data_IF_999284647343
#
_entry.id   IF_999284647343
#
_cell.length_a   1.000
_cell.length_b   1.000
_cell.length_c   1.000
_cell.angle_alpha   90.00
_cell.angle_beta   90.00
_cell.angle_gamma   90.00
#
_symmetry.space_group_name_H-M   'P 1'
#
loop_
_entity.id
_entity.type
_entity.pdbx_description
1 polymer ?
#
# COMPACT_ATOMS: atom_id res chain seq x y z
N UNK A 1 31.27 -6.37 -11.12
CA UNK A 1 30.19 -6.35 -10.51
C UNK A 1 28.77 -5.86 -11.55
N UNK A 2 28.17 -6.61 -11.71
CA UNK A 2 26.56 -6.61 -12.24
C UNK A 2 26.34 -5.27 -12.29
N UNK A 3 24.76 -4.79 -12.72
CA UNK A 3 24.36 -3.69 -12.54
C UNK A 3 23.01 -4.15 -11.63
N UNK A 4 22.50 -5.25 -11.66
CA UNK A 4 21.81 -5.55 -10.28
C UNK A 4 22.48 -5.63 -8.90
N UNK A 5 23.81 -5.88 -8.77
CA UNK A 5 24.30 -6.03 -7.44
C UNK A 5 25.00 -4.53 -7.39
N UNK A 6 25.29 -3.85 -8.05
CA UNK A 6 25.39 -2.05 -7.96
C UNK A 6 24.68 -1.60 -7.04
N UNK A 7 23.12 -1.98 -7.92
CA UNK A 7 21.69 -1.04 -7.93
C UNK A 7 21.31 -2.07 -6.49
N UNK A 8 21.56 -3.08 -6.10
CA UNK A 8 21.19 -4.05 -4.81
C UNK A 8 22.57 -2.95 -3.30
N UNK A 9 23.41 -2.61 -3.71
CA UNK A 9 24.62 -2.22 -2.94
C UNK A 9 24.21 -0.79 -2.22
N UNK A 10 23.72 0.47 -3.72
CA UNK A 10 23.23 1.54 -3.43
C UNK A 10 22.21 1.74 -2.68
N UNK A 11 21.09 0.74 -2.96
CA UNK A 11 19.62 0.26 -1.71
C UNK A 11 19.65 0.41 -0.31
N UNK A 12 21.12 -0.99 -0.31
CA UNK A 12 21.41 -0.88 1.12
C UNK A 12 22.28 0.33 1.81
N UNK A 13 22.71 1.16 0.94
CA UNK A 13 23.16 1.87 1.54
C UNK A 13 22.40 3.56 1.47
N UNK A 14 20.87 3.37 1.29
CA UNK A 14 20.13 4.57 1.20
C UNK A 14 20.07 5.66 -0.37
N UNK A 15 20.75 4.85 -1.04
CA UNK A 15 21.01 5.46 -2.30
C UNK A 15 20.25 5.44 -3.42
N UNK A 16 18.93 5.47 -3.27
CA UNK A 16 17.82 5.56 -4.15
C UNK A 16 18.48 6.26 -5.51
N UNK A 17 18.28 7.10 -5.35
CA UNK A 17 18.90 8.39 -6.29
C UNK A 17 19.97 7.57 -6.98
N UNK A 18 20.57 7.09 -6.21
CA UNK A 18 22.08 7.01 -7.06
C UNK A 18 21.79 5.52 -7.57
N UNK A 19 21.11 4.72 -7.73
CA UNK A 19 20.19 3.32 -8.20
C UNK A 19 20.10 3.84 -9.58
N UNK A 20 19.31 4.65 -9.49
CA UNK A 20 18.24 5.42 -10.71
C UNK A 20 19.46 5.82 -12.01
N UNK A 21 20.22 6.93 -11.68
CA UNK A 21 21.33 7.32 -12.09
C UNK A 21 22.28 6.57 -13.09
N UNK A 22 22.61 5.30 -12.11
CA UNK A 22 22.98 3.75 -12.32
C UNK A 22 22.46 3.14 -13.46
N UNK A 23 21.28 2.64 -13.30
CA UNK A 23 20.39 2.11 -13.71
C UNK A 23 19.76 2.96 -15.56
N UNK A 24 19.72 4.42 -15.37
CA UNK A 24 19.58 5.16 -16.19
C UNK A 24 20.50 5.60 -17.54
N UNK A 25 22.26 5.39 -16.63
CA UNK A 25 23.49 5.57 -17.79
C UNK A 25 23.55 4.08 -18.06
N UNK A 26 23.73 3.35 -17.42
CA UNK A 26 23.65 1.64 -18.38
C UNK A 26 22.35 1.69 -19.47
N UNK A 27 21.07 2.10 -19.42
CA UNK A 27 20.61 1.64 -20.61
C UNK A 27 20.87 2.94 -21.62
N UNK A 28 21.47 4.29 -21.52
CA UNK A 28 21.80 4.98 -22.24
C UNK A 28 22.80 4.34 -23.32
N UNK A 29 23.61 3.27 -22.93
CA UNK A 29 24.47 2.50 -24.08
C UNK A 29 23.96 1.16 -24.31
N UNK A 30 22.87 0.22 -23.24
CA UNK A 30 21.96 -0.81 -24.07
C UNK A 30 20.61 -0.57 -23.32
N UNK A 31 20.26 -0.05 -24.42
CA UNK A 31 18.70 0.19 -24.43
C UNK A 31 17.88 -0.63 -24.26
N UNK A 32 17.98 -1.42 -25.03
CA UNK A 32 17.71 -2.92 -25.42
C UNK A 32 17.70 -3.98 -24.10
N UNK A 33 18.45 -3.82 -23.32
CA UNK A 33 18.61 -4.48 -22.15
C UNK A 33 17.33 -4.85 -20.94
N UNK A 34 16.51 -5.51 -21.35
CA UNK A 34 15.19 -5.94 -20.76
C UNK A 34 15.30 -5.87 -19.45
N UNK A 35 16.66 -6.58 -18.19
CA UNK A 35 16.29 -6.50 -17.16
C UNK A 35 16.82 -5.45 -17.00
N UNK A 36 17.89 -4.61 -17.26
CA UNK A 36 17.82 -3.42 -16.45
C UNK A 36 16.80 -2.30 -16.86
N UNK A 37 16.31 -2.56 -17.91
CA UNK A 37 14.84 -1.38 -18.22
C UNK A 37 14.02 -1.97 -17.14
N UNK A 38 13.28 -3.34 -16.69
CA UNK A 38 12.41 -3.45 -15.48
C UNK A 38 13.06 -2.82 -14.25
N UNK A 39 14.50 -3.20 -14.11
CA UNK A 39 15.04 -2.85 -12.71
C UNK A 39 14.73 -1.42 -12.53
N UNK A 40 14.93 -0.40 -13.54
CA UNK A 40 14.84 1.24 -14.02
C UNK A 40 13.81 1.22 -13.45
N UNK A 41 12.49 0.31 -13.74
CA UNK A 41 11.06 0.48 -13.91
C UNK A 41 10.77 0.45 -12.24
N UNK A 42 11.00 -0.59 -11.65
CA UNK A 42 11.09 -0.66 -10.37
C UNK A 42 11.82 0.51 -9.39
N UNK A 43 12.99 1.16 -10.07
CA UNK A 43 13.48 2.11 -8.74
C UNK A 43 12.91 3.54 -9.22
N UNK A 44 11.96 3.81 -10.37
CA UNK A 44 11.32 5.12 -10.90
C UNK A 44 9.60 4.61 -9.68
N UNK A 45 9.18 3.68 -9.32
CA UNK A 45 8.07 3.46 -8.69
C UNK A 45 8.33 3.53 -7.37
N UNK A 46 9.85 3.13 -6.56
CA UNK A 46 10.54 3.36 -5.72
C UNK A 46 10.36 4.89 -5.16
N UNK A 47 10.50 5.75 -6.02
CA UNK A 47 10.77 7.40 -6.24
C UNK A 47 9.45 8.04 -6.21
N UNK A 48 8.17 7.35 -6.14
CA UNK A 48 7.09 7.35 -6.85
C UNK A 48 6.90 8.43 -8.21
N UNK A 49 7.76 7.92 -8.85
CA UNK A 49 7.85 8.57 -10.38
C UNK A 49 6.76 8.06 -11.81
N UNK A 50 5.71 7.88 -10.97
CA UNK A 50 5.16 7.14 -11.89
C UNK A 50 4.47 7.50 -13.50
N UNK A 51 4.54 8.26 -13.42
CA UNK A 51 4.84 9.43 -14.92
C UNK A 51 6.17 8.40 -15.90
N UNK A 52 7.08 8.88 -15.30
CA UNK A 52 8.31 8.13 -16.46
C UNK A 52 8.53 6.75 -15.97
N UNK A 53 7.87 5.89 -15.16
CA UNK A 53 7.37 4.54 -15.03
C UNK A 53 6.59 3.77 -15.98
N UNK A 54 5.67 4.77 -16.36
CA UNK A 54 4.78 4.06 -17.18
C UNK A 54 5.61 4.86 -19.14
N UNK A 55 6.02 5.81 -19.09
CA UNK A 55 6.72 5.81 -20.49
C UNK A 55 8.25 5.05 -20.63
N UNK A 56 8.65 4.48 -19.56
CA UNK A 56 9.79 3.33 -19.52
C UNK A 56 8.97 2.07 -19.90
N UNK A 57 7.47 1.55 -19.18
CA UNK A 57 7.11 0.45 -19.87
C UNK A 57 6.32 0.72 -21.46
N UNK A 58 6.38 1.67 -21.69
CA UNK A 58 5.55 1.73 -23.38
C UNK A 58 7.37 1.62 -24.31
N UNK A 59 8.12 2.35 -23.92
CA UNK A 59 9.67 2.05 -24.71
C UNK A 59 9.99 0.54 -24.28
N UNK A 60 10.09 0.08 -23.02
CA UNK A 60 10.23 -1.13 -23.03
C UNK A 60 9.27 -2.74 -23.90
N UNK A 61 8.52 -2.44 -24.04
CA UNK A 61 7.16 -3.12 -24.82
C UNK A 61 8.18 -3.14 -26.52
N UNK A 62 9.12 -1.80 -26.88
CA UNK A 62 9.12 -1.65 -28.36
C UNK A 62 10.27 -3.03 -28.47
N UNK A 63 11.01 -3.02 -27.19
CA UNK A 63 12.57 -3.67 -26.77
C UNK A 63 12.26 -5.03 -26.88
N UNK A 64 11.22 -5.74 -26.23
CA UNK A 64 10.46 -6.88 -25.95
C UNK A 64 9.01 -7.42 -25.99
N UNK A 65 9.06 -7.56 -27.33
CA UNK A 65 7.35 -7.80 -27.67
C UNK A 65 6.72 -9.04 -26.76
N UNK A 66 7.62 -10.10 -26.53
CA UNK A 66 6.97 -10.98 -25.34
C UNK A 66 6.64 -10.84 -24.45
N UNK A 67 6.84 -9.12 -23.52
CA UNK A 67 6.23 -9.20 -22.47
C UNK A 67 5.56 -8.17 -22.95
N UNK A 68 4.92 -7.35 -23.84
CA UNK A 68 3.90 -6.81 -24.24
C UNK A 68 2.72 -6.96 -22.94
N UNK A 69 2.04 -8.01 -22.55
CA UNK A 69 0.85 -7.86 -21.81
C UNK A 69 1.73 -7.54 -20.01
N UNK A 70 2.83 -8.20 -19.85
CA UNK A 70 2.96 -7.62 -18.56
C UNK A 70 3.41 -6.26 -18.65
N UNK A 71 4.08 -5.66 -19.61
CA UNK A 71 4.16 -4.24 -19.52
C UNK A 71 2.44 -3.65 -19.58
N UNK A 72 1.99 -4.09 -20.25
CA UNK A 72 0.60 -3.09 -20.15
C UNK A 72 -0.06 -3.33 -18.41
N UNK A 73 -0.56 -4.54 -18.27
CA UNK A 73 -0.81 -5.00 -17.05
C UNK A 73 -0.05 -3.93 -15.49
N UNK A 74 1.54 -3.70 -16.03
CA UNK A 74 1.64 -2.70 -14.91
C UNK A 74 1.23 -1.83 -15.24
N UNK A 75 1.26 -1.00 -16.14
CA UNK A 75 0.75 0.43 -17.01
C UNK A 75 -0.61 0.28 -16.27
N UNK A 76 -1.46 -0.22 -16.01
CA UNK A 76 -3.04 -0.18 -15.29
C UNK A 76 -2.65 0.01 -13.75
N UNK A 77 -1.20 -0.58 -13.32
CA UNK A 77 -1.43 -0.53 -12.12
C UNK A 77 -0.64 0.58 -11.56
N UNK A 78 0.48 0.94 -12.67
CA UNK A 78 0.47 2.73 -12.58
C UNK A 78 -0.58 3.76 -12.74
N UNK A 79 -0.95 3.90 -13.34
CA UNK A 79 -2.47 4.89 -13.07
C UNK A 79 -3.08 4.30 -12.13
N UNK A 80 -3.14 3.19 -11.32
CA UNK A 80 -3.60 3.09 -9.73
C UNK A 80 -2.90 3.96 -8.64
N UNK A 81 -1.69 3.59 -8.75
CA UNK A 81 -0.55 4.26 -7.94
C UNK A 81 -1.11 6.35 -8.46
N UNK A 82 -1.13 6.46 -9.74
CA UNK A 82 -1.29 7.92 -9.80
C UNK A 82 -2.52 8.14 -9.32
N UNK A 83 -3.65 7.23 -9.33
CA UNK A 83 -4.72 7.43 -8.76
C UNK A 83 -4.80 8.21 -6.94
N UNK A 84 -4.08 6.50 -6.62
CA UNK A 84 -3.77 7.30 -4.92
C UNK A 84 -3.55 8.67 -5.16
N UNK A 85 -1.83 8.45 -5.47
CA UNK A 85 -1.63 9.69 -5.22
C UNK A 85 -2.98 11.15 -5.57
N UNK A 86 -3.36 11.08 -6.65
CA UNK A 86 -4.24 11.68 -6.25
C UNK A 86 -5.32 11.62 -5.45
N UNK A 87 -6.43 10.92 -4.97
CA UNK A 87 -6.76 11.08 -3.55
C UNK A 87 -6.28 12.34 -2.91
N UNK A 88 -4.99 11.46 -2.46
CA UNK A 88 -4.54 12.53 -1.17
C UNK A 88 -4.15 13.77 -1.67
N UNK A 89 -3.33 14.21 -2.76
CA UNK A 89 -3.27 15.30 -3.49
C UNK A 89 -4.25 16.27 -3.78
N UNK A 90 -4.99 15.99 -4.68
CA UNK A 90 -6.11 16.57 -5.47
C UNK A 90 -7.65 16.16 -5.01
N UNK A 91 -7.64 15.34 -3.92
CA UNK A 91 -9.35 15.38 -3.29
C UNK A 91 -9.89 14.33 -4.44
N UNK A 92 -9.20 13.07 -5.20
CA UNK A 92 -9.80 12.62 -5.93
C UNK A 92 -10.56 11.50 -5.76
N UNK A 93 -11.49 11.21 -5.57
CA UNK A 93 -12.60 10.16 -4.74
C UNK A 93 -11.89 8.44 -5.31
N UNK A 94 -11.64 7.74 -4.16
CA UNK A 94 -11.44 6.66 -4.80
C UNK A 94 -12.17 5.29 -5.08
N UNK A 95 -11.90 4.27 -6.06
CA UNK A 95 -12.93 3.44 -6.65
C UNK A 95 -14.07 2.79 -5.71
N UNK A 96 -15.15 2.80 -5.41
CA UNK A 96 -16.10 1.94 -4.60
C UNK A 96 -17.05 1.18 -5.57
N UNK A 97 -16.48 -0.11 -6.25
CA UNK A 97 -17.22 -0.56 -6.77
C UNK A 97 -18.89 -1.01 -6.30
N UNK A 98 -19.30 -1.20 -5.04
CA UNK A 98 -20.28 -1.49 -4.18
C UNK A 98 -20.96 0.01 -3.31
N UNK A 99 -20.05 1.09 -3.85
CA UNK A 99 -20.19 2.31 -3.33
C UNK A 99 -19.53 2.01 -1.63
N UNK A 100 -19.36 3.40 -1.27
CA UNK A 100 -18.49 3.64 -0.07
C UNK A 100 -19.44 3.31 0.67
N UNK A 101 -18.68 2.35 1.84
CA UNK A 101 -19.44 1.80 3.44
C UNK A 101 -19.85 2.98 4.36
N UNK A 102 -19.62 2.97 5.27
CA UNK A 102 -20.19 4.24 6.03
C UNK A 102 -19.08 4.42 6.89
N UNK A 103 -18.29 3.43 6.92
CA UNK A 103 -16.49 3.82 7.51
C UNK A 103 -15.90 4.64 6.76
N UNK A 104 -16.30 4.08 4.78
CA UNK A 104 -15.27 4.59 3.86
C UNK A 104 -15.94 6.49 3.82
N UNK A 105 -17.65 6.55 4.27
CA UNK A 105 -18.15 7.77 4.50
C UNK A 105 -17.40 9.02 5.65
N UNK A 106 -17.06 8.01 6.71
CA UNK A 106 -16.41 8.80 7.62
C UNK A 106 -15.10 8.87 7.48
N UNK A 107 -14.41 8.48 7.01
CA UNK A 107 -12.73 8.46 6.64
C UNK A 107 -12.88 9.59 5.19
N UNK A 108 -13.74 9.49 4.47
CA UNK A 108 -14.16 10.61 3.60
C UNK A 108 -14.43 12.11 4.07
N UNK A 109 -15.21 12.10 5.13
CA UNK A 109 -15.19 13.12 6.14
C UNK A 109 -14.21 13.54 6.73
N UNK A 110 -13.24 13.29 7.42
CA UNK A 110 -11.98 13.56 8.14
C UNK A 110 -11.15 14.04 7.23
N UNK A 111 -10.82 13.46 6.21
CA UNK A 111 -10.09 14.01 4.72
C UNK A 111 -10.29 14.71 4.36
N UNK A 112 -11.51 15.66 4.33
CA UNK A 112 -12.31 16.57 3.62
C UNK A 112 -11.91 17.58 4.60
N UNK A 113 -12.68 17.33 5.76
CA UNK A 113 -12.27 18.93 7.42
C UNK A 113 -10.73 18.86 6.86
N UNK A 114 -9.68 17.67 6.95
CA UNK A 114 -8.54 18.11 6.97
C UNK A 114 -7.75 18.70 6.19
N UNK A 115 -8.06 18.44 4.83
CA UNK A 115 -8.17 19.18 3.67
C UNK A 115 -7.91 20.64 3.82
N UNK A 116 -9.32 21.14 4.42
CA UNK A 116 -9.72 22.28 5.05
C UNK A 116 -9.05 22.82 5.58
N UNK A 117 -8.49 22.28 6.74
CA UNK A 117 -7.80 22.76 7.80
C UNK A 117 -8.60 23.15 8.70
N UNK A 118 -10.48 22.67 9.26
CA UNK A 118 -11.30 22.39 9.28
C UNK A 118 -10.96 22.18 10.89
N UNK A 119 -11.27 23.05 11.94
CA UNK A 119 -10.89 22.65 13.77
C UNK A 119 -12.00 21.43 13.68
N UNK A 120 -12.63 21.56 13.06
CA UNK A 120 -14.10 20.00 13.51
C UNK A 120 -13.22 18.66 13.22
N UNK A 121 -11.72 18.58 11.99
CA UNK A 121 -11.68 16.90 11.99
C UNK A 121 -11.57 17.27 13.14
N UNK A 122 -10.41 17.06 14.19
CA UNK A 122 -10.43 16.12 15.26
C UNK A 122 -11.61 15.27 16.12
N UNK A 123 -12.84 16.47 16.26
CA UNK A 123 -14.11 15.56 16.13
C UNK A 123 -14.68 14.84 15.21
N UNK A 124 -14.34 15.13 14.20
CA UNK A 124 -14.61 14.46 13.01
C UNK A 124 -13.83 12.72 13.21
N UNK A 125 -13.04 12.51 13.21
CA UNK A 125 -11.81 11.61 13.47
C UNK A 125 -12.04 10.74 14.68
N UNK A 126 -12.37 11.45 15.78
CA UNK A 126 -13.18 10.81 16.83
C UNK A 126 -14.16 10.20 16.94
N UNK A 127 -15.78 10.79 16.11
CA UNK A 127 -16.57 10.04 15.51
C UNK A 127 -16.70 8.91 14.56
N UNK A 128 -15.66 9.09 13.93
CA UNK A 128 -14.57 7.97 13.07
C UNK A 128 -15.24 6.91 13.77
N UNK A 129 -13.77 6.82 14.79
CA UNK A 129 -12.89 6.02 15.59
C UNK A 129 -14.23 5.38 16.38
N UNK A 130 -15.02 6.19 17.00
CA UNK A 130 -16.33 5.40 17.71
C UNK A 130 -17.71 4.64 16.83
N UNK A 131 -17.38 5.17 15.54
CA UNK A 131 -18.16 4.30 14.91
C UNK A 131 -17.38 2.76 14.52
N UNK A 132 -16.03 3.07 14.19
CA UNK A 132 -15.26 2.00 13.22
C UNK A 132 -15.17 0.75 14.79
N UNK A 133 -14.99 1.28 15.90
CA UNK A 133 -15.27 0.13 16.83
C UNK A 133 -13.90 -0.81 17.05
N UNK A 134 -14.06 -1.41 17.43
CA UNK A 134 -12.80 -2.86 17.66
C UNK A 134 -13.14 -3.75 16.33
N UNK A 135 -12.35 -4.47 15.90
CA UNK A 135 -11.60 -4.74 14.84
C UNK A 135 -10.84 -5.67 14.92
N UNK A 136 -11.55 -6.88 15.48
CA UNK A 136 -10.70 -8.52 16.04
C UNK A 136 -10.14 -8.46 14.82
N UNK A 137 -8.80 -9.18 14.58
CA UNK A 137 -8.25 -9.86 13.30
C UNK A 137 -7.07 -10.86 14.19
N UNK A 138 -6.53 -11.77 12.88
CA UNK A 138 -4.86 -12.53 13.53
C UNK A 138 -4.43 -12.15 12.33
N UNK A 139 -3.20 -11.01 12.98
CA UNK A 139 -1.81 -11.00 12.33
C UNK A 139 -1.01 -11.80 12.59
N UNK A 140 -0.28 -12.08 11.57
CA UNK A 140 0.55 -13.69 11.40
C UNK A 140 0.54 -14.79 12.13
N UNK A 141 -1.19 -14.76 12.44
CA UNK A 141 -1.77 -16.03 13.18
C UNK A 141 -1.87 -15.94 14.57
N UNK A 142 -1.23 -14.72 15.09
CA UNK A 142 -1.59 -13.84 16.85
C UNK A 142 -3.14 -13.71 16.47
N UNK A 143 -3.85 -13.74 17.62
CA UNK A 143 -5.06 -13.24 17.62
C UNK A 143 -4.89 -11.65 17.78
N UNK A 144 -5.76 -10.74 17.65
CA UNK A 144 -5.65 -9.13 18.24
C UNK A 144 -7.01 -8.44 18.38
N UNK A 145 -7.21 -8.07 19.32
CA UNK A 145 -8.97 -7.79 20.03
C UNK A 145 -8.65 -6.36 18.96
N UNK A 146 -8.20 -5.20 18.51
CA UNK A 146 -8.43 -4.46 17.29
C UNK A 146 -7.38 -4.44 16.44
N UNK A 147 -7.66 -4.20 14.73
CA UNK A 147 -6.61 -3.82 14.30
C UNK A 147 -7.24 -2.54 12.88
N UNK A 148 -5.83 -1.45 13.42
CA UNK A 148 -6.31 -0.16 12.03
C UNK A 148 -5.10 0.17 11.66
N UNK A 149 -4.69 0.99 10.50
CA UNK A 149 -3.64 1.57 10.25
C UNK A 149 -3.55 3.04 11.08
N UNK A 150 -2.27 3.23 11.25
CA UNK A 150 -2.12 3.78 12.15
C UNK A 150 -2.00 5.77 11.72
N UNK A 151 -2.22 5.52 10.88
CA UNK A 151 -2.71 6.76 9.81
C UNK A 151 -3.87 7.25 10.54
N UNK A 152 -4.58 8.36 10.50
CA UNK A 152 -5.86 8.53 10.97
C UNK A 152 -6.94 9.22 9.87
N UNK A 153 -6.63 9.19 8.56
CA UNK A 153 -6.82 9.35 7.19
C UNK A 153 -7.46 7.84 6.96
N UNK A 154 -6.99 6.88 7.02
CA UNK A 154 -7.41 5.58 6.42
C UNK A 154 -7.44 4.27 7.43
N UNK A 155 -7.92 4.27 8.83
CA UNK A 155 -7.48 3.54 9.83
C UNK A 155 -8.39 2.31 9.66
N UNK A 156 -9.34 2.25 8.96
CA UNK A 156 -10.30 1.34 8.81
C UNK A 156 -10.14 0.52 7.68
N UNK A 157 -8.99 0.36 6.97
CA UNK A 157 -9.09 -0.13 5.77
C UNK A 157 -7.40 -0.64 5.39
N UNK A 158 -7.26 -1.35 4.68
CA UNK A 158 -5.83 -1.95 3.33
C UNK A 158 -6.64 -0.92 2.24
N UNK A 159 -5.27 -0.50 1.46
CA UNK A 159 -5.29 0.25 0.15
C UNK A 159 -5.23 -0.90 -0.94
N UNK A 160 -5.29 -1.01 -1.75
CA UNK A 160 -5.42 -1.92 -2.73
C UNK A 160 -5.02 -1.20 -4.15
N UNK A 161 -4.46 -1.94 -4.61
CA UNK A 161 -4.12 -1.96 -6.68
C UNK A 161 -4.55 -2.96 -6.94
N UNK A 162 -5.78 -2.77 -7.48
CA UNK A 162 -6.41 -4.22 -8.62
C UNK A 162 -5.26 -4.26 -9.79
N UNK A 163 -5.18 -5.42 -10.99
CA UNK A 163 -4.62 -5.41 -11.81
C UNK A 163 -5.12 -4.74 -12.50
N UNK A 164 -6.56 -4.69 -12.36
CA UNK A 164 -7.36 -3.45 -13.75
C UNK A 164 -7.00 -2.39 -13.20
N UNK A 165 -6.05 -1.79 -12.80
CA UNK A 165 -5.73 -0.13 -12.36
C UNK A 165 -6.99 0.73 -11.46
N UNK A 166 -7.62 0.07 -10.80
CA UNK A 166 -8.52 0.62 -9.48
C UNK A 166 -7.24 0.32 -8.28
N UNK A 167 -7.99 2.00 -7.74
CA UNK A 167 -7.30 1.80 -6.67
C UNK A 167 -8.64 2.01 -5.41
N UNK A 168 -8.58 1.02 -4.62
CA UNK A 168 -9.40 0.97 -3.73
C UNK A 168 -9.05 0.91 -2.31
N UNK A 169 -10.04 0.90 -1.65
CA UNK A 169 -10.03 0.27 0.22
C UNK A 169 -10.88 -0.28 0.46
N UNK A 170 -10.37 -1.33 0.87
CA UNK A 170 -10.78 -2.41 1.59
C UNK A 170 -10.78 -2.82 2.82
N UNK A 171 -12.19 -2.27 3.66
CA UNK A 171 -12.15 -2.12 4.58
C UNK A 171 -11.94 -3.54 5.65
N UNK A 172 -11.37 -3.19 6.89
CA UNK A 172 -11.17 -4.94 7.27
C UNK A 172 -12.33 -5.51 7.70
N UNK A 173 -13.13 -5.10 7.66
CA UNK A 173 -14.66 -5.79 7.89
C UNK A 173 -15.08 -7.07 7.30
N UNK A 174 -14.65 -6.18 5.55
CA UNK A 174 -14.93 -7.23 4.50
C UNK A 174 -13.57 -8.18 4.21
N UNK A 175 -12.54 -8.13 4.91
CA UNK A 175 -11.54 -8.97 4.70
C UNK A 175 -11.63 -10.15 4.98
N UNK A 176 -11.61 -11.64 4.51
CA UNK A 176 -11.40 -12.72 5.26
C UNK A 176 -10.01 -13.21 5.43
N UNK A 177 -9.28 -12.97 4.40
CA UNK A 177 -7.55 -13.31 4.41
C UNK A 177 -7.27 -12.19 3.62
N UNK A 178 -5.73 -11.76 3.87
CA UNK A 178 -4.94 -11.26 3.09
C UNK A 178 -3.36 -11.95 3.12
N UNK A 179 -2.96 -12.95 1.87
CA UNK A 179 -1.54 -13.14 2.20
C UNK A 179 -0.38 -12.47 1.50
N UNK A 180 0.56 -12.60 1.46
CA UNK A 180 1.47 -11.07 1.18
C UNK A 180 2.50 -12.52 0.71
N UNK A 181 3.28 -11.52 -0.58
CA UNK A 181 4.39 -12.33 -1.06
C UNK A 181 5.58 -11.63 -0.40
N UNK A 182 6.84 -12.86 -0.85
CA UNK A 182 8.01 -12.37 -0.26
C UNK A 182 8.61 -11.00 -1.13
N UNK A 183 9.57 -10.19 -0.29
CA UNK A 183 10.02 -9.34 -0.98
C UNK A 183 11.49 -9.80 -2.27
N UNK A 184 10.76 -9.43 -3.57
CA UNK A 184 11.52 -10.40 -4.31
C UNK A 184 12.80 -8.85 -5.13
N UNK A 185 11.94 -7.84 -5.34
CA UNK A 185 12.12 -7.19 -6.32
C UNK A 185 12.29 -5.69 -5.51
N UNK A 186 12.90 -4.76 -5.96
CA UNK A 186 12.73 -3.45 -5.47
C UNK A 186 11.63 -2.92 -5.35
N UNK A 187 10.68 -2.92 -6.25
CA UNK A 187 9.30 -2.27 -6.18
C UNK A 187 8.46 -2.70 -4.92
N UNK A 188 8.81 -4.44 -4.78
CA UNK A 188 7.84 -4.81 -3.84
C UNK A 188 8.25 -4.27 -2.31
N UNK A 189 9.20 -3.23 -2.10
CA UNK A 189 9.71 -2.39 -1.05
C UNK A 189 8.36 -1.59 -0.62
N UNK A 190 7.15 -0.89 -2.03
CA UNK A 190 6.82 0.24 -1.91
C UNK A 190 5.44 -0.45 -2.44
N UNK A 191 5.32 -1.21 -3.25
CA UNK A 191 3.58 -1.93 -3.67
C UNK A 191 4.50 -3.47 -3.43
N UNK A 192 3.97 -4.23 -2.51
CA UNK A 192 3.94 -5.74 -2.00
C UNK A 192 2.36 -6.63 -2.66
N UNK A 193 3.21 -7.66 -3.76
CA UNK A 193 2.11 -8.11 -3.87
C UNK A 193 1.30 -8.87 -2.80
N UNK A 194 0.11 -9.33 -3.08
CA UNK A 194 -0.65 -10.11 -2.08
C UNK A 194 -1.88 -10.59 -2.44
N UNK A 195 -2.18 -11.69 -2.45
CA UNK A 195 -3.77 -12.57 -2.32
C UNK A 195 -4.61 -11.90 -1.51
N UNK A 196 -5.59 -11.87 -2.03
CA UNK A 196 -6.73 -10.81 -1.29
C UNK A 196 -8.22 -11.81 -1.44
N UNK A 197 -8.52 -12.41 -0.28
CA UNK A 197 -9.79 -13.22 -0.25
C UNK A 197 -10.87 -12.29 0.77
N UNK A 198 -11.97 -11.98 0.23
CA UNK A 198 -13.30 -10.78 0.69
C UNK A 198 -13.94 -12.02 1.48
N UNK A 199 -14.68 -11.75 2.48
CA UNK A 199 -15.66 -12.58 3.15
C UNK A 199 -16.79 -12.99 2.31
N UNK A 200 -17.07 -12.38 1.21
CA UNK A 200 -17.99 -13.02 0.20
C UNK A 200 -16.98 -14.34 -0.75
N UNK A 201 -16.35 -14.34 -0.59
CA UNK A 201 -15.65 -15.49 -1.01
C UNK A 201 -14.93 -14.96 -2.50
N UNK A 202 -14.89 -13.82 -2.77
CA UNK A 202 -13.78 -13.35 -3.62
C UNK A 202 -12.52 -13.31 -3.64
N UNK A 203 -11.95 -13.72 -4.84
CA UNK A 203 -10.19 -13.93 -4.28
C UNK A 203 -9.64 -13.13 -5.37
N UNK A 204 -8.78 -11.79 -5.05
CA UNK A 204 -8.14 -11.69 -6.31
C UNK A 204 -6.12 -11.10 -5.99
N UNK A 205 -5.39 -11.56 -7.19
CA UNK A 205 -4.01 -10.78 -6.29
C UNK A 205 -3.90 -9.03 -6.47
N UNK A 206 -3.42 -8.64 -5.70
CA UNK A 206 -3.42 -6.85 -5.73
C UNK A 206 -1.79 -6.15 -5.31
N UNK A 207 -2.03 -5.03 -5.24
CA UNK A 207 -0.56 -4.75 -4.69
C UNK A 207 -1.39 -3.88 -3.56
N UNK A 208 -0.62 -4.01 -2.52
CA UNK A 208 -1.01 -3.43 -1.10
C UNK A 208 0.42 -2.30 -0.92
N UNK A 209 0.18 -0.76 -1.47
CA UNK A 209 0.96 0.21 -1.08
C UNK A 209 1.36 -0.20 0.50
N UNK A 210 2.56 -0.32 0.40
CA UNK A 210 3.69 -0.15 1.70
C UNK A 210 4.69 0.96 2.80
N UNK A 211 4.11 1.89 2.11
CA UNK A 211 4.45 3.04 2.20
C UNK A 211 3.49 4.26 1.85
N UNK A 212 3.51 5.20 2.96
CA UNK A 212 2.60 6.33 3.42
C UNK A 212 2.82 7.21 2.24
N UNK A 213 1.74 8.04 1.50
CA UNK A 213 1.26 9.05 0.74
C UNK A 213 2.65 10.34 1.77
N UNK A 214 2.73 10.87 0.24
CA UNK A 214 3.41 12.35 0.90
C UNK A 214 5.09 11.91 1.38
N UNK A 215 5.68 10.70 1.31
CA UNK A 215 7.03 10.33 1.92
C UNK A 215 7.88 11.17 1.07
N UNK A 216 9.11 11.39 1.32
CA UNK A 216 9.84 11.49 0.80
C UNK A 216 11.22 11.52 1.66
N UNK A 217 12.58 11.46 0.48
CA UNK A 217 14.03 10.94 1.76
C UNK A 217 14.36 9.26 1.28
N UNK A 218 15.30 8.94 1.05
CA UNK A 218 15.29 7.99 0.36
C UNK A 218 15.21 6.23 1.35
N UNK A 219 15.72 6.70 2.95
CA UNK A 219 15.46 5.57 3.70
C UNK A 219 13.90 5.26 4.19
N UNK A 220 13.03 6.46 4.20
CA UNK A 220 11.53 6.18 3.91
C UNK A 220 10.84 5.80 3.08
N UNK A 221 11.21 6.36 1.44
CA UNK A 221 11.02 5.45 0.66
C UNK A 221 11.13 4.08 0.32
N UNK A 222 12.83 3.79 1.32
CA UNK A 222 12.57 2.36 1.30
C UNK A 222 12.16 2.04 2.56
N UNK A 223 10.97 2.04 2.98
CA UNK A 223 10.33 1.42 4.25
C UNK A 223 11.56 1.35 5.33
N UNK A 224 12.32 1.69 5.46
CA UNK A 224 13.33 1.62 6.65
C UNK A 224 13.26 2.20 7.77
N UNK A 225 12.15 3.55 7.75
CA UNK A 225 12.07 4.23 8.83
C UNK A 225 10.51 4.21 8.70
N UNK A 226 9.61 5.13 9.80
CA UNK A 226 8.84 5.31 9.46
C UNK A 226 8.30 6.90 10.72
N UNK A 227 7.99 7.92 9.95
CA UNK A 227 7.87 9.14 10.96
C UNK A 227 6.13 9.62 11.04
N UNK A 228 6.32 9.88 12.08
CA UNK A 228 4.71 10.75 12.32
C UNK A 228 4.70 11.80 12.63
N UNK A 229 3.73 12.46 11.64
CA UNK A 229 3.47 14.14 11.79
C UNK A 229 1.89 13.98 12.41
N UNK A 230 1.92 14.93 13.57
CA UNK A 230 1.13 15.73 14.05
C UNK A 230 0.59 16.79 13.56
N UNK A 231 -0.50 17.22 12.74
CA UNK A 231 -1.24 17.94 11.84
C UNK A 231 -1.78 18.99 12.29
N UNK A 232 -1.95 20.01 12.02
CA UNK A 232 -2.64 21.47 12.91
C UNK A 232 -3.77 21.16 13.35
N UNK A 233 -4.68 20.09 12.07
CA UNK A 233 -5.69 19.67 12.42
C UNK A 233 -6.06 18.69 13.22
N UNK A 234 -5.17 18.47 14.31
CA UNK A 234 -5.11 17.34 15.13
C UNK A 234 -5.35 16.00 14.86
N UNK A 235 -5.09 15.83 13.75
CA UNK A 235 -4.85 14.23 13.79
C UNK A 235 -3.52 13.76 13.10
N UNK A 236 -3.16 12.63 13.04
CA UNK A 236 -1.99 11.79 12.83
C UNK A 236 -1.94 11.55 11.31
N UNK A 237 -0.61 12.18 10.70
CA UNK A 237 -0.09 10.91 9.41
C UNK A 237 1.21 10.15 9.76
N UNK A 238 1.14 9.41 9.00
CA UNK A 238 2.41 8.88 8.71
C UNK A 238 3.60 9.23 7.64
N UNK A 239 4.91 9.02 7.14
CA UNK A 239 5.68 8.76 6.10
C UNK A 239 6.63 8.26 6.22
N UNK A 240 6.85 7.45 5.25
CA UNK A 240 7.88 5.97 5.29
C UNK A 240 6.84 4.92 5.37
N UNK A 241 7.49 4.00 6.17
CA UNK A 241 6.72 2.49 6.00
C UNK A 241 5.42 2.38 6.84
N UNK A 242 4.06 2.01 5.98
CA UNK A 242 2.96 1.87 6.73
C UNK A 242 2.97 0.82 7.88
N UNK A 243 2.44 1.48 8.77
CA UNK A 243 2.83 0.62 10.34
C UNK A 243 1.29 0.53 10.74
N UNK A 244 0.69 -0.49 11.54
CA UNK A 244 -0.36 -1.11 12.04
C UNK A 244 -0.74 -1.05 13.84
N UNK A 245 -1.36 -0.48 14.21
CA UNK A 245 -2.07 -1.12 15.85
C UNK A 245 -2.52 -2.34 15.60
N UNK A 246 -1.84 -3.74 16.12
CA UNK A 246 -2.56 -4.27 16.67
C UNK A 246 -2.94 -5.06 17.52
N UNK A 247 -3.86 -4.87 18.29
CA UNK A 247 -4.42 -3.95 19.71
C UNK A 247 -3.23 -3.24 20.49
N UNK A 248 -2.59 -3.69 21.17
CA UNK A 248 -1.68 -1.94 21.71
C UNK A 248 -0.36 -2.44 21.30
N UNK A 249 -0.29 -3.39 20.39
CA UNK A 249 1.55 -3.28 19.83
C UNK A 249 1.39 -2.43 18.41
N UNK A 250 2.04 -2.22 18.17
CA UNK A 250 2.66 -1.17 17.05
C UNK A 250 3.14 -2.57 16.14
N UNK A 251 2.91 -2.96 14.92
CA UNK A 251 3.42 -3.79 13.74
C UNK A 251 3.69 -3.22 12.71
N UNK A 252 4.76 -3.43 12.05
CA UNK A 252 5.39 -2.90 10.70
C UNK A 252 4.90 -3.18 9.59
N UNK A 253 4.30 -2.68 8.10
CA UNK A 253 3.96 -3.27 7.39
C UNK A 253 4.60 -4.90 6.70
N UNK A 254 6.26 -4.21 6.40
CA UNK A 254 6.81 -5.63 5.65
C UNK A 254 6.88 -6.65 6.88
N UNK A 255 6.85 -6.84 8.19
CA UNK A 255 6.57 -7.73 8.89
C UNK A 255 4.82 -8.95 8.89
N UNK A 256 4.56 -8.01 8.03
CA UNK A 256 2.92 -8.56 7.74
C UNK A 256 3.27 -9.51 6.40
N UNK A 257 2.79 -10.96 6.93
CA UNK A 257 3.36 -11.79 5.90
C UNK A 257 1.18 -12.54 5.56
N UNK A 258 0.25 -12.64 6.73
CA UNK A 258 -0.76 -13.41 6.66
C UNK A 258 -1.99 -11.87 7.41
N UNK A 259 -2.51 -11.57 7.13
CA UNK A 259 -3.90 -10.89 7.86
C UNK A 259 -5.18 -11.64 7.74
N UNK A 260 -6.20 -11.92 8.85
CA UNK A 260 -7.60 -12.55 8.40
C UNK A 260 -8.51 -12.46 9.45
N UNK A 261 -9.61 -12.98 9.17
CA UNK A 261 -10.57 -12.13 10.07
C UNK A 261 -10.59 -13.22 11.35
N UNK A 262 -10.81 -13.18 12.75
CA UNK A 262 -11.23 -13.67 13.12
C UNK A 262 -12.30 -14.86 13.23
N UNK A 263 -12.51 -15.94 12.63
CA UNK A 263 -13.50 -16.67 13.27
C UNK A 263 -14.53 -16.87 14.10
N UNK A 264 -15.52 -16.23 14.14
CA UNK A 264 -16.64 -15.95 14.91
C UNK A 264 -17.39 -17.88 15.44
N UNK A 265 -16.04 -18.61 15.28
CA UNK A 265 -17.22 -20.00 15.69
C UNK A 265 -16.08 -20.84 15.98
N UNK A 266 -15.91 -21.04 17.25
CA UNK A 266 -14.94 -22.37 17.77
C UNK A 266 -15.32 -22.10 19.10
N UNK A 267 -16.12 -20.82 19.86
CA UNK A 267 -16.13 -20.85 21.32
C UNK A 267 -17.88 -20.95 21.82
N UNK A 268 -18.81 -20.88 20.44
CA UNK A 268 -20.11 -20.75 20.74
C UNK A 268 -20.46 -22.51 20.90
N UNK A 269 -19.95 -23.10 20.17
CA UNK A 269 -19.96 -24.81 19.45
C UNK A 269 -19.61 -25.39 21.14
N UNK A 270 -18.79 -25.18 21.80
CA UNK A 270 -18.17 -25.54 22.85
C UNK A 270 -19.50 -25.37 24.16
N UNK A 271 -19.48 -24.10 24.33
CA UNK A 271 -20.46 -24.15 25.26
C UNK A 271 -22.28 -24.85 25.41
N UNK A 272 -22.34 -24.84 23.95
CA UNK A 272 -23.98 -25.55 23.34
C UNK A 272 -23.78 -26.81 24.04
N UNK A 273 -22.59 -27.55 23.58
CA UNK A 273 -22.46 -29.06 23.57
C UNK A 273 -22.09 -29.38 24.93
N UNK A 274 -21.92 -28.50 25.64
CA UNK A 274 -21.87 -28.91 27.76
C UNK A 274 -23.04 -28.29 28.52
N UNK A 275 -23.93 -28.04 28.18
CA UNK A 275 -25.11 -27.56 28.73
C UNK A 275 -26.47 -28.56 28.80
#
# INVERSE_FOLDING_TARGET
MTLSAKIAEALRENALENAIEQAKAHLKVAPGDKDARHLFIDLLILAGDYARADAQCNLAATFAPEDTMGFALLRNQLRAMAARSAWFDEAATPDFPNGPTGLDQAALKVAVAHRDGSPETAAALQSFEELRGERPMSWNGQPVSDFRDLDDRIPHALEAIMTGGAYLWIDFSRIAAVRLEPISRPRDLAFRVAELELADGAIATVLLPAIYHGTTGAKLLLGRETEWIEEPTGITTGRGQKCFLAGDDLVSFHDLEMLEAVSRNADETRRAAHG
#
